data_IF_021069511290
#
_entry.id   IF_021069511290
#
_cell.length_a   1.000
_cell.length_b   1.000
_cell.length_c   1.000
_cell.angle_alpha   90.00
_cell.angle_beta   90.00
_cell.angle_gamma   90.00
#
_symmetry.space_group_name_H-M   'P 1'
#
loop_
_entity.id
_entity.type
_entity.pdbx_description
1 polymer ?
#
# COMPACT_ATOMS: atom_id res chain seq x y z
N UNK A 1 4.02 2.87 -8.43
CA UNK A 1 3.24 1.87 -7.57
C UNK A 1 1.60 2.64 -8.30
N UNK A 2 1.31 3.78 -8.19
CA UNK A 2 0.10 4.18 -8.86
C UNK A 2 -0.06 3.95 -10.15
N UNK A 3 0.92 4.21 -11.09
CA UNK A 3 0.71 3.75 -12.19
C UNK A 3 0.64 2.35 -13.23
N UNK A 4 0.92 1.40 -11.98
CA UNK A 4 0.35 0.29 -11.94
C UNK A 4 -0.71 -0.29 -11.56
N UNK A 5 -1.22 0.23 -11.03
CA UNK A 5 -2.60 0.09 -10.02
C UNK A 5 -3.94 0.80 -11.74
N UNK A 6 -3.48 2.30 -12.27
CA UNK A 6 -4.08 2.89 -12.73
C UNK A 6 -4.44 1.89 -14.42
N UNK A 7 -3.35 1.19 -14.26
CA UNK A 7 -3.88 -0.17 -15.65
C UNK A 7 -4.87 -1.09 -15.44
N UNK A 8 -5.32 -0.90 -14.25
CA UNK A 8 -6.05 -2.26 -13.46
C UNK A 8 -7.32 -1.62 -13.10
N UNK A 9 -7.25 -0.70 -12.83
CA UNK A 9 -8.55 0.34 -12.37
C UNK A 9 -9.14 0.43 -13.98
N UNK A 10 -10.59 0.93 -13.36
CA UNK A 10 -11.59 1.00 -14.73
C UNK A 10 -11.33 2.38 -14.55
N UNK A 11 -11.32 3.32 -16.56
CA UNK A 11 -11.10 4.46 -16.88
C UNK A 11 -11.99 5.44 -15.52
N UNK A 12 -11.88 6.56 -15.18
CA UNK A 12 -12.78 7.32 -14.76
C UNK A 12 -13.27 7.18 -13.22
N UNK A 13 -12.99 6.18 -12.47
CA UNK A 13 -13.63 5.72 -11.27
C UNK A 13 -13.53 6.20 -10.47
N UNK A 14 -14.41 6.26 -9.62
CA UNK A 14 -14.06 6.89 -7.76
C UNK A 14 -13.62 5.67 -7.27
N UNK A 15 -12.50 6.13 -6.30
CA UNK A 15 -11.56 4.67 -5.92
C UNK A 15 -12.08 5.14 -4.67
N UNK A 16 -12.03 3.47 -4.13
CA UNK A 16 -11.94 3.70 -2.15
C UNK A 16 -9.91 3.59 -1.92
N UNK A 17 -9.46 4.27 -1.29
CA UNK A 17 -7.71 3.90 -0.90
C UNK A 17 -8.49 3.45 0.60
N UNK A 18 -8.29 2.45 0.79
CA UNK A 18 -8.53 1.41 1.84
C UNK A 18 -7.14 1.46 2.63
N UNK A 19 -7.16 2.32 4.10
CA UNK A 19 -6.27 2.23 4.72
C UNK A 19 -5.28 3.31 4.42
N UNK A 20 -5.40 4.62 3.84
CA UNK A 20 -4.68 5.46 2.84
C UNK A 20 -3.57 5.74 3.73
N UNK A 21 -3.54 5.62 4.96
CA UNK A 21 -2.39 6.30 5.50
C UNK A 21 -2.56 7.94 6.04
N UNK A 22 -1.12 8.29 5.44
CA UNK A 22 -1.05 9.53 5.50
C UNK A 22 -0.86 10.42 4.25
N UNK A 23 -1.96 9.14 3.09
CA UNK A 23 -2.77 9.43 1.43
C UNK A 23 -1.36 9.97 0.75
N UNK A 24 -0.32 8.79 0.67
CA UNK A 24 0.57 9.23 -0.49
C UNK A 24 -0.35 8.54 -1.65
N UNK A 25 -0.56 7.38 -1.48
CA UNK A 25 -0.97 6.50 -2.50
C UNK A 25 -2.14 7.21 -3.58
N UNK A 26 -3.14 7.89 -2.68
CA UNK A 26 -4.42 8.75 -2.80
C UNK A 26 -4.09 9.88 -3.51
N UNK A 27 -3.15 10.44 -3.26
CA UNK A 27 -2.48 11.91 -4.14
C UNK A 27 -2.18 11.22 -5.74
N UNK A 28 -1.05 10.26 -5.42
CA UNK A 28 -0.45 9.50 -6.32
C UNK A 28 -1.19 9.24 -7.92
N UNK A 29 -2.68 8.74 -6.86
CA UNK A 29 -3.88 8.28 -8.04
C UNK A 29 -4.97 9.12 -8.68
N UNK A 30 -4.55 10.57 -8.25
CA UNK A 30 -5.91 11.56 -8.12
C UNK A 30 -5.31 12.29 -9.46
N UNK A 31 -4.47 11.55 -10.56
CA UNK A 31 -4.41 11.85 -11.86
C UNK A 31 -5.03 10.81 -13.03
N UNK A 32 -5.15 9.88 -12.22
CA UNK A 32 -5.88 8.62 -12.87
C UNK A 32 -7.34 8.33 -12.97
N UNK A 33 -7.98 8.84 -11.52
CA UNK A 33 -9.41 8.78 -11.73
C UNK A 33 -9.94 10.17 -11.37
N UNK A 34 -11.48 9.97 -11.71
CA UNK A 34 -12.62 10.63 -11.37
C UNK A 34 -12.56 11.48 -9.96
N UNK A 35 -12.34 10.36 -9.01
CA UNK A 35 -12.63 11.07 -7.71
C UNK A 35 -11.55 9.05 -6.51
N UNK A 36 -10.67 9.94 -5.92
CA UNK A 36 -10.38 9.40 -4.74
C UNK A 36 -10.58 9.57 -3.34
N UNK A 37 -11.19 8.22 -3.10
CA UNK A 37 -11.68 8.60 -1.12
C UNK A 37 -10.68 7.87 -0.44
N UNK A 38 -9.73 8.41 0.16
CA UNK A 38 -8.52 8.29 1.12
C UNK A 38 -8.95 7.88 2.41
N UNK A 39 -9.17 6.87 2.85
CA UNK A 39 -10.30 6.42 3.61
C UNK A 39 -9.14 5.61 4.81
N UNK A 40 -9.01 6.19 6.00
CA UNK A 40 -8.45 5.63 7.26
C UNK A 40 -8.95 6.20 8.53
N UNK A 41 -8.91 5.01 9.27
CA UNK A 41 -9.02 4.81 10.88
C UNK A 41 -8.87 6.04 11.50
N UNK A 42 -7.20 6.67 11.58
CA UNK A 42 -6.82 7.13 12.23
C UNK A 42 -6.77 8.66 11.99
N UNK A 43 -7.20 9.63 12.87
CA UNK A 43 -8.03 10.76 13.00
C UNK A 43 -6.21 11.94 12.73
N UNK A 44 -5.19 11.24 13.31
CA UNK A 44 -4.26 12.03 12.86
C UNK A 44 -3.81 11.51 11.27
N UNK A 45 -4.23 10.83 10.58
CA UNK A 45 -3.20 10.00 9.12
C UNK A 45 -4.58 11.01 8.60
N UNK A 46 -5.69 11.29 8.80
CA UNK A 46 -6.32 12.23 8.09
C UNK A 46 -6.37 13.60 8.21
N UNK A 47 -5.86 14.14 9.31
CA UNK A 47 -5.67 15.79 9.59
C UNK A 47 -4.44 15.64 8.78
N UNK A 48 -3.38 14.91 9.12
CA UNK A 48 -1.87 15.23 8.08
C UNK A 48 -2.62 15.37 6.62
N UNK A 49 -3.08 14.11 6.01
CA UNK A 49 -3.91 14.44 4.52
C UNK A 49 -4.45 15.76 4.51
N UNK A 50 -5.41 16.41 5.07
CA UNK A 50 -6.24 17.16 5.13
C UNK A 50 -5.23 18.74 5.14
N UNK A 51 -4.02 18.57 5.55
CA UNK A 51 -3.24 19.40 6.03
C UNK A 51 -2.17 20.01 4.41
N UNK A 52 -2.19 18.70 3.65
CA UNK A 52 -1.73 19.22 2.57
C UNK A 52 -2.36 20.06 1.61
N UNK A 53 -2.07 20.52 0.21
CA UNK A 53 -2.79 20.94 -1.12
C UNK A 53 -3.23 19.75 -1.62
N UNK A 54 -4.59 19.34 -1.36
CA UNK A 54 -5.47 18.49 -1.88
C UNK A 54 -5.48 18.58 -3.51
N UNK A 55 -5.53 17.86 -4.32
CA UNK A 55 -6.47 17.95 -5.37
C UNK A 55 -8.10 17.54 -5.60
N UNK A 56 -8.37 18.30 -6.46
CA UNK A 56 -9.79 18.64 -5.96
C UNK A 56 -11.00 17.63 -6.24
N UNK A 57 -10.18 16.03 -7.16
CA UNK A 57 -10.46 14.78 -6.69
C UNK A 57 -10.44 14.17 -5.69
N UNK A 58 -9.84 14.32 -4.62
CA UNK A 58 -8.78 13.88 -3.35
C UNK A 58 -9.52 14.05 -2.26
N UNK A 59 -10.92 13.06 -1.35
CA UNK A 59 -11.76 13.13 -0.28
C UNK A 59 -10.94 12.32 0.70
N UNK A 60 -10.31 13.24 1.31
CA UNK A 60 -9.79 12.31 3.31
C UNK A 60 -11.14 11.78 3.79
N UNK A 61 -11.46 10.68 4.12
CA UNK A 61 -12.33 10.02 5.24
C UNK A 61 -11.72 9.65 6.25
N UNK A 62 -12.65 9.88 7.25
CA UNK A 62 -11.90 8.82 8.59
C UNK A 62 -13.31 8.22 8.80
N UNK A 63 -13.18 6.96 8.46
CA UNK A 63 -13.95 5.77 8.94
C UNK A 63 -13.06 4.24 9.14
N UNK A 64 -14.00 3.66 9.57
CA UNK A 64 -13.59 2.14 9.60
C UNK A 64 -14.23 1.54 8.11
N UNK A 65 -13.08 1.61 7.67
CA UNK A 65 -13.55 0.88 5.80
C UNK A 65 -14.02 -0.60 6.07
N UNK A 66 -13.15 -1.36 7.10
CA UNK A 66 -13.87 -2.80 7.25
C UNK A 66 -15.06 -3.00 7.70
N UNK A 67 -15.81 -2.03 8.57
CA UNK A 67 -16.88 -2.12 8.88
C UNK A 67 -18.13 -0.63 8.11
N UNK A 68 -17.49 0.20 7.54
CA UNK A 68 -18.46 1.43 6.95
C UNK A 68 -19.41 0.19 5.58
N UNK A 69 -20.12 1.12 5.24
CA UNK A 69 -21.04 1.37 4.07
C UNK A 69 -21.56 2.05 3.73
N UNK A 70 -20.64 3.17 2.61
CA UNK A 70 -20.81 4.28 1.75
C UNK A 70 -22.43 4.59 0.98
N UNK A 71 -22.65 5.28 1.10
CA UNK A 71 -24.21 5.63 0.36
C UNK A 71 -24.08 5.38 -0.79
N UNK A 72 -22.69 5.84 -1.64
CA UNK A 72 -22.75 5.32 -3.19
C UNK A 72 -21.33 4.37 -3.09
N UNK A 73 -21.50 3.06 -3.42
CA UNK A 73 -20.31 2.09 -3.48
C UNK A 73 -19.40 2.84 -4.33
N UNK A 74 -18.02 1.96 -4.18
CA UNK A 74 -17.04 2.34 -5.37
C UNK A 74 -17.18 1.49 -6.48
N UNK A 75 -16.59 2.52 -7.61
CA UNK A 75 -16.47 1.61 -8.79
C UNK A 75 -14.84 0.89 -9.19
N UNK A 76 -14.17 0.88 -8.04
CA UNK A 76 -13.17 0.10 -7.32
C UNK A 76 -12.31 0.28 -5.92
N UNK A 77 -12.22 -0.83 -5.08
CA UNK A 77 -10.91 -0.08 -3.82
C UNK A 77 -9.79 -0.60 -4.14
N UNK A 78 -8.82 0.14 -3.07
CA UNK A 78 -7.40 -0.29 -3.72
C UNK A 78 -7.15 -0.88 -2.18
N UNK A 79 -6.30 -1.47 -1.93
CA UNK A 79 -6.18 -2.24 -0.20
C UNK A 79 -4.27 -1.88 -0.69
N UNK A 80 -3.85 -1.46 -0.62
CA UNK A 80 -2.09 -1.25 -0.21
C UNK A 80 -1.64 -1.82 1.17
N UNK A 81 -0.64 -2.83 1.22
CA UNK A 81 -0.63 -3.39 2.29
C UNK A 81 -1.34 -3.69 3.59
N UNK A 82 -2.73 -3.30 3.77
CA UNK A 82 -3.91 -3.40 4.04
C UNK A 82 -4.66 -4.46 4.10
N UNK A 83 -5.43 -5.21 5.23
CA UNK A 83 -6.59 -5.78 5.29
C UNK A 83 -5.74 -7.57 5.03
N UNK A 84 -6.69 -8.48 5.70
CA UNK A 84 -6.58 -9.86 5.64
C UNK A 84 -6.96 -10.05 4.21
N UNK A 85 -7.21 -11.13 3.70
CA UNK A 85 -8.20 -11.47 2.75
C UNK A 85 -9.69 -11.67 3.11
N UNK A 86 -10.19 -12.25 4.09
CA UNK A 86 -11.35 -12.38 4.20
C UNK A 86 -12.05 -10.98 5.10
N UNK A 87 -10.85 -9.75 4.76
CA UNK A 87 -11.48 -8.54 5.95
C UNK A 87 -11.79 -8.07 4.04
N UNK A 88 -10.38 -8.16 3.49
CA UNK A 88 -11.10 -7.15 2.08
C UNK A 88 -12.16 -8.06 1.18
N UNK A 89 -12.58 -9.01 1.29
CA UNK A 89 -13.06 -9.62 0.86
C UNK A 89 -14.44 -9.40 1.10
N UNK A 90 -14.82 -8.93 2.80
CA UNK A 90 -15.71 -8.73 3.47
C UNK A 90 -16.31 -7.31 2.94
N UNK A 91 -14.94 -6.50 3.07
CA UNK A 91 -15.11 -4.87 2.56
C UNK A 91 -15.38 -4.86 1.01
N UNK A 92 -15.35 -4.70 0.61
CA UNK A 92 -15.29 -5.19 -0.94
C UNK A 92 -16.52 -5.82 -1.36
N UNK A 93 -17.18 -6.72 -1.15
CA UNK A 93 -18.54 -7.29 -1.05
C UNK A 93 -20.05 -5.92 -0.28
N UNK A 94 -19.30 -5.30 0.28
CA UNK A 94 -20.55 -4.19 1.34
C UNK A 94 -20.39 -2.67 0.11
N UNK A 95 -18.93 -2.94 -0.74
CA UNK A 95 -18.73 -1.15 -0.39
C UNK A 95 -17.97 -0.91 -2.59
N UNK A 96 -18.02 -2.50 -2.65
CA UNK A 96 -17.43 -2.32 -4.49
C UNK A 96 -18.19 -2.64 -5.32
N UNK A 97 -18.42 -2.16 -6.46
CA UNK A 97 -19.18 -2.98 -7.47
C UNK A 97 -18.37 -3.00 -8.60
N UNK A 98 -16.99 -2.64 -9.17
CA UNK A 98 -16.22 -3.12 -9.98
C UNK A 98 -14.86 -3.77 -9.15
N UNK A 99 -13.33 -2.88 -9.93
CA UNK A 99 -12.78 -3.67 -9.57
C UNK A 99 -12.09 -3.28 -8.02
N UNK A 100 -11.40 -4.89 -7.49
CA UNK A 100 -10.66 -4.65 -5.92
C UNK A 100 -9.79 -5.16 -6.55
N UNK A 101 -8.75 -4.13 -6.30
CA UNK A 101 -6.76 -4.42 -6.13
C UNK A 101 -6.06 -3.99 -5.32
N UNK A 102 -5.10 -5.59 -5.00
CA UNK A 102 -4.50 -5.45 -3.70
C UNK A 102 -3.10 -5.48 -4.03
N UNK A 103 -2.55 -4.82 -3.08
CA UNK A 103 -1.16 -4.74 -3.51
C UNK A 103 -0.52 -5.47 -2.17
N UNK A 104 0.68 -6.54 -2.10
CA UNK A 104 1.31 -7.04 -0.91
C UNK A 104 2.86 -6.95 -1.36
N UNK A 105 3.68 -7.99 -0.52
CA UNK A 105 4.75 -7.69 -0.09
C UNK A 105 4.69 -9.53 -0.71
N UNK A 106 6.01 -9.84 -1.57
CA UNK A 106 6.54 -11.38 -2.03
C UNK A 106 7.30 -11.51 -1.11
N UNK A 107 7.99 -10.49 -0.55
CA UNK A 107 9.33 -11.19 0.42
C UNK A 107 9.02 -11.04 2.08
N UNK A 108 9.39 -11.73 2.87
CA UNK A 108 9.13 -11.90 4.38
C UNK A 108 10.50 -10.81 4.85
N UNK A 109 11.17 -10.55 4.24
CA UNK A 109 12.48 -9.70 4.54
C UNK A 109 12.23 -8.12 5.22
N UNK A 110 13.51 -7.52 6.19
CA UNK A 110 12.79 -6.27 6.81
C UNK A 110 13.13 -5.00 6.13
N UNK A 111 12.54 -4.60 5.64
CA UNK A 111 12.76 -3.51 4.45
C UNK A 111 14.12 -2.38 4.71
N UNK A 112 14.45 -2.67 5.92
CA UNK A 112 15.43 -1.57 6.50
C UNK A 112 16.45 -2.41 7.17
N UNK A 113 16.66 -3.80 7.10
CA UNK A 113 17.11 -4.26 8.31
C UNK A 113 17.41 -5.89 7.49
N UNK A 114 18.43 -6.68 7.93
CA UNK A 114 19.39 -7.92 8.05
C UNK A 114 18.38 -9.44 7.92
N UNK A 115 17.65 -8.61 9.11
CA UNK A 115 16.52 -9.84 9.24
C UNK A 115 14.95 -9.99 8.85
N UNK A 116 14.60 -10.89 9.31
CA UNK A 116 13.14 -11.12 8.50
C UNK A 116 11.98 -10.44 9.04
N UNK A 117 11.32 -10.36 8.15
CA UNK A 117 9.73 -9.31 8.96
C UNK A 117 8.66 -10.56 8.85
N UNK A 118 7.63 -10.16 9.47
CA UNK A 118 6.43 -10.86 9.61
C UNK A 118 5.88 -10.03 9.44
N UNK A 119 4.90 -10.06 7.75
CA UNK A 119 4.05 -9.07 7.21
C UNK A 119 2.75 -9.90 7.37
N UNK A 120 1.43 -9.59 8.27
CA UNK A 120 0.45 -9.61 8.15
C UNK A 120 -0.49 -10.89 7.83
N UNK A 121 0.02 -10.86 5.89
CA UNK A 121 -0.37 -11.81 5.19
C UNK A 121 0.03 -11.21 3.83
N UNK A 122 1.18 -12.47 3.22
CA UNK A 122 1.74 -12.41 1.68
C UNK A 122 1.32 -12.14 0.77
N UNK A 123 1.36 -11.95 -0.23
CA UNK A 123 1.55 -11.68 -1.23
C UNK A 123 1.02 -13.59 -1.66
N UNK A 124 1.68 -14.51 -1.87
CA UNK A 124 1.51 -15.94 -1.98
C UNK A 124 -0.12 -16.34 -1.76
N UNK A 125 0.42 -15.73 0.37
CA UNK A 125 -0.54 -16.27 0.58
C UNK A 125 -2.05 -15.92 0.68
N UNK A 126 -2.41 -14.35 -0.18
CA UNK A 126 -3.53 -14.08 -0.57
C UNK A 126 -3.80 -14.99 -1.85
N UNK A 127 -2.73 -15.17 -2.82
CA UNK A 127 -3.52 -16.07 -4.02
C UNK A 127 -3.91 -17.38 -3.77
N UNK A 128 -3.48 -17.88 -2.95
CA UNK A 128 -3.89 -19.01 -2.44
C UNK A 128 -5.08 -18.97 -1.90
N UNK A 129 -5.72 -18.22 -0.80
CA UNK A 129 -6.99 -18.09 -0.07
C UNK A 129 -7.51 -18.13 -1.23
N UNK A 130 -7.17 -17.27 -2.41
CA UNK A 130 -8.29 -16.97 -3.30
C UNK A 130 -8.64 -18.06 -4.10
N UNK A 131 -8.00 -18.60 -4.23
CA UNK A 131 -8.08 -19.98 -5.21
C UNK A 131 -8.58 -21.38 -4.43
N UNK A 132 -8.40 -21.04 -3.05
CA UNK A 132 -8.89 -22.09 -2.18
C UNK A 132 -10.77 -21.47 -2.14
N UNK A 133 -10.72 -20.33 -2.23
CA UNK A 133 -12.47 -19.86 -2.20
C UNK A 133 -12.96 -19.90 -3.77
N UNK A 134 -12.22 -20.25 -4.86
CA UNK A 134 -12.48 -20.14 -6.18
C UNK A 134 -12.92 -18.82 -6.56
N UNK A 135 -12.21 -17.96 -6.20
CA UNK A 135 -12.55 -16.52 -6.49
C UNK A 135 -11.19 -16.11 -7.79
N UNK A 136 -11.51 -16.29 -8.87
CA UNK A 136 -10.96 -15.93 -10.40
C UNK A 136 -10.05 -14.29 -10.37
N UNK A 137 -8.98 -13.98 -10.37
CA UNK A 137 -8.00 -12.93 -9.75
C UNK A 137 -6.94 -12.90 -11.34
N UNK A 138 -6.55 -12.00 -11.59
CA UNK A 138 -5.04 -11.40 -12.09
C UNK A 138 -4.49 -11.25 -11.45
N UNK A 139 -3.12 -11.55 -11.59
CA UNK A 139 -1.59 -10.86 -10.42
C UNK A 139 -0.69 -10.81 -11.74
N UNK A 140 0.51 -9.57 -10.90
CA UNK A 140 1.45 -9.76 -11.35
C UNK A 140 2.90 -8.86 -10.71
N UNK A 141 3.51 -9.41 -10.81
CA UNK A 141 4.59 -8.72 -9.27
C UNK A 141 5.41 -7.64 -10.08
N UNK A 142 5.29 -6.49 -9.35
CA UNK A 142 6.20 -5.45 -9.67
C UNK A 142 7.44 -5.34 -8.91
N UNK A 143 8.70 -4.80 -9.34
CA UNK A 143 9.78 -4.75 -8.93
C UNK A 143 9.65 -2.85 -8.47
N UNK A 144 9.61 -2.44 -7.30
CA UNK A 144 9.61 -1.41 -6.94
C UNK A 144 10.92 -0.67 -5.85
N UNK A 145 11.03 0.85 -6.42
CA UNK A 145 12.20 1.15 -5.93
C UNK A 145 11.38 1.74 -4.79
N UNK A 146 11.96 1.27 -3.21
CA UNK A 146 11.21 0.98 -2.12
C UNK A 146 12.05 1.63 -1.37
N UNK A 147 13.58 2.07 -1.79
CA UNK A 147 14.55 3.13 -0.99
C UNK A 147 14.15 4.09 -0.07
N UNK A 148 15.57 4.69 0.32
CA UNK A 148 15.26 5.46 1.43
C UNK A 148 16.11 6.60 0.74
N UNK A 149 15.84 7.93 0.71
CA UNK A 149 16.18 9.00 0.42
C UNK A 149 16.82 10.09 2.02
N UNK A 150 18.28 10.50 2.06
CA UNK A 150 18.73 11.17 3.04
C UNK A 150 19.63 12.75 2.52
N UNK A 151 18.95 13.29 3.38
CA UNK A 151 19.99 14.59 3.19
C UNK A 151 21.59 14.44 3.76
N UNK A 152 21.57 13.42 4.85
CA UNK A 152 22.57 13.51 5.03
C UNK A 152 23.14 12.01 5.65
N UNK A 153 24.56 11.83 6.27
CA UNK A 153 24.60 10.70 6.38
C UNK A 153 23.86 10.26 8.04
N UNK A 154 24.04 11.38 8.82
CA UNK A 154 23.82 11.41 10.00
C UNK A 154 22.15 11.46 9.95
N UNK A 155 21.57 11.90 9.04
CA UNK A 155 19.97 12.21 9.14
C UNK A 155 19.77 10.15 8.49
N UNK A 156 20.58 9.42 7.75
CA UNK A 156 20.24 8.20 7.94
C UNK A 156 20.64 7.47 9.18
N UNK A 157 21.73 7.47 9.84
CA UNK A 157 21.92 7.52 11.14
C UNK A 157 20.71 7.30 11.98
N UNK A 158 20.44 8.57 11.95
CA UNK A 158 19.06 8.56 12.69
C UNK A 158 17.81 7.62 12.40
N UNK A 159 17.73 7.51 10.83
CA UNK A 159 16.94 6.40 10.55
C UNK A 159 17.05 5.32 10.81
N UNK A 160 17.96 4.63 10.31
CA UNK A 160 18.43 3.17 11.20
C UNK A 160 18.40 2.86 12.20
N UNK A 161 19.07 3.69 13.54
CA UNK A 161 18.39 3.52 15.13
C UNK A 161 17.22 3.51 15.26
N UNK A 162 15.89 4.13 14.57
CA UNK A 162 14.89 4.09 14.50
C UNK A 162 13.80 3.27 13.83
N UNK A 163 14.47 2.93 13.14
CA UNK A 163 13.30 1.55 12.12
C UNK A 163 14.38 0.68 12.19
N UNK A 164 15.72 0.25 11.70
CA UNK A 164 15.82 -1.22 11.73
C UNK A 164 16.61 -1.53 12.92
N UNK A 165 15.96 -3.03 12.99
CA UNK A 165 16.16 -4.15 14.30
C UNK A 165 17.46 -4.48 14.04
N UNK A 166 18.70 -3.89 13.26
CA UNK A 166 19.93 -4.38 13.33
C UNK A 166 20.61 -3.74 14.98
N UNK A 167 21.56 -4.70 15.11
CA UNK A 167 22.33 -4.58 16.44
C UNK A 167 22.67 -2.51 16.46
N UNK A 168 22.60 -1.88 17.46
CA UNK A 168 23.15 -1.00 17.02
C UNK A 168 24.34 -0.05 17.51
N UNK A 169 25.57 -1.29 17.47
CA UNK A 169 26.68 -1.68 17.46
C UNK A 169 26.97 -2.11 16.51
N UNK A 170 26.44 -2.15 15.44
CA UNK A 170 26.54 -2.73 13.83
C UNK A 170 26.26 -1.44 13.51
N UNK A 171 25.75 -0.45 13.61
CA UNK A 171 25.24 0.34 13.17
C UNK A 171 26.42 1.66 12.88
N UNK A 172 27.87 1.14 12.52
CA UNK A 172 28.67 2.49 12.15
C UNK A 172 29.07 3.23 11.07
N UNK A 173 29.22 4.24 11.39
CA UNK A 173 29.31 5.45 10.15
C UNK A 173 29.78 4.77 8.48
N UNK A 174 30.96 4.35 8.99
CA UNK A 174 31.11 3.17 7.66
C UNK A 174 30.71 2.22 7.07
N UNK A 175 29.72 1.17 8.31
CA UNK A 175 28.82 0.33 7.61
C UNK A 175 27.82 0.61 6.98
N UNK A 176 27.03 2.14 7.62
CA UNK A 176 25.84 3.21 6.95
C UNK A 176 26.29 3.38 5.70
N UNK A 177 27.81 3.89 5.42
CA UNK A 177 28.30 4.57 4.30
C UNK A 177 28.17 3.15 3.29
N UNK A 178 28.96 2.27 3.31
CA UNK A 178 28.75 0.91 2.52
C UNK A 178 27.53 0.53 2.10
N UNK A 179 26.35 0.57 2.60
CA UNK A 179 24.56 0.40 2.31
C UNK A 179 24.14 1.69 1.00
N UNK A 180 24.80 2.92 1.62
CA UNK A 180 24.37 4.55 0.51
C UNK A 180 25.04 4.46 -0.56
N UNK A 181 24.06 4.65 -1.85
CA UNK A 181 24.68 5.06 -2.95
C UNK A 181 24.58 6.71 -2.99
N UNK A 182 25.63 7.31 -3.68
CA UNK A 182 25.27 8.53 -3.68
C UNK A 182 24.21 8.94 -5.01
N UNK A 183 23.49 9.91 -5.31
CA UNK A 183 22.72 10.06 -6.28
C UNK A 183 23.35 11.70 -6.39
N UNK A 184 22.24 11.92 -7.80
CA UNK A 184 22.71 13.34 -8.74
C UNK A 184 21.27 14.34 -7.95
N UNK A 185 21.34 13.91 -6.48
CA UNK A 185 20.29 15.30 -6.26
C UNK A 185 20.67 15.94 -5.32
N UNK A 186 20.57 17.30 -4.75
CA UNK A 186 21.14 17.96 -4.16
C UNK A 186 20.32 18.53 -2.92
N UNK A 187 19.13 17.92 -2.91
CA UNK A 187 18.46 17.75 -1.62
C UNK A 187 18.78 16.17 -0.79
N UNK A 188 18.78 15.22 -1.29
CA UNK A 188 18.78 14.42 -1.00
C UNK A 188 19.86 13.68 -1.68
N UNK A 189 21.30 13.55 -1.27
CA UNK A 189 22.24 13.30 -2.06
C UNK A 189 22.94 11.58 -1.65
N UNK A 190 22.25 11.03 -0.87
CA UNK A 190 22.55 9.93 -0.04
C UNK A 190 21.01 8.82 -0.36
N UNK A 191 21.24 7.69 -1.02
CA UNK A 191 20.39 6.98 -1.27
C UNK A 191 20.47 5.59 -0.83
N UNK A 192 19.23 4.67 0.37
CA UNK A 192 19.60 3.81 0.63
C UNK A 192 18.53 2.88 -0.43
N UNK A 193 19.09 2.13 -1.13
CA UNK A 193 18.42 1.33 -2.38
C UNK A 193 17.89 -0.17 -1.39
N UNK A 194 16.41 0.23 -2.17
CA UNK A 194 15.52 -0.85 -1.92
C UNK A 194 14.76 -1.02 -3.13
N UNK A 195 15.05 -2.50 -3.53
CA UNK A 195 14.23 -2.90 -4.41
C UNK A 195 13.25 -3.83 -3.65
N UNK A 196 12.32 -3.92 -3.78
CA UNK A 196 10.98 -5.13 -3.71
C UNK A 196 10.40 -5.18 -4.14
N UNK A 197 9.80 -6.74 -4.65
CA UNK A 197 9.14 -7.49 -5.12
C UNK A 197 7.90 -7.25 -4.80
N UNK A 198 6.83 -5.95 -5.35
CA UNK A 198 5.41 -5.78 -4.89
C UNK A 198 4.17 -7.15 -5.50
N UNK A 199 3.60 -7.79 -5.00
CA UNK A 199 2.26 -8.36 -5.80
C UNK A 199 1.18 -7.59 -6.11
N UNK A 200 1.21 -7.40 -7.03
CA UNK A 200 -0.01 -6.43 -7.29
C UNK A 200 -0.98 -7.83 -7.86
N UNK A 201 -2.20 -7.74 -6.98
CA UNK A 201 -3.37 -8.61 -7.31
C UNK A 201 -4.79 -7.69 -7.68
N UNK A 202 -5.26 -8.38 -8.41
CA UNK A 202 -7.32 -7.62 -8.56
C UNK A 202 -8.18 -8.77 -9.11
N UNK A 203 -9.48 -8.81 -9.00
CA UNK A 203 -10.91 -9.01 -9.10
C UNK A 203 -11.70 -8.44 -9.47
N UNK A 204 -12.64 -8.85 -9.93
CA UNK A 204 -14.03 -7.89 -9.63
C UNK A 204 -14.66 -8.71 -8.59
N UNK A 205 -15.36 -7.44 -8.48
CA UNK A 205 -16.08 -7.15 -6.60
C UNK A 205 -17.50 -8.66 -7.00
N UNK A 206 -18.43 -8.54 -8.38
CA UNK A 206 -18.98 -9.29 -8.33
C UNK A 206 -18.70 -10.97 -8.60
N UNK A 207 -17.65 -11.19 -8.49
CA UNK A 207 -17.07 -12.86 -7.90
C UNK A 207 -16.58 -13.42 -6.81
N UNK A 208 -17.30 -12.20 -5.89
CA UNK A 208 -17.18 -12.54 -4.65
C UNK A 208 -18.18 -13.57 -3.88
N UNK A 209 -17.82 -14.78 -3.28
CA UNK A 209 -19.34 -15.22 -3.42
C UNK A 209 -20.04 -14.71 -2.25
N UNK A 210 -21.75 -15.17 -2.05
CA UNK A 210 -22.42 -14.88 -1.36
C UNK A 210 -22.24 -15.96 0.16
N UNK A 211 -22.16 -15.46 0.87
CA UNK A 211 -21.99 -15.85 2.44
C UNK A 211 -22.86 -16.70 2.78
N UNK A 212 -24.13 -16.64 1.72
CA UNK A 212 -25.07 -17.78 2.21
C UNK A 212 -25.21 -19.14 1.46
N UNK A 213 -24.28 -19.23 0.29
CA UNK A 213 -23.62 -20.34 -0.13
C UNK A 213 -22.94 -21.30 0.67
N UNK A 214 -22.11 -21.12 1.83
CA UNK A 214 -21.85 -21.83 2.77
C UNK A 214 -22.52 -22.78 3.69
N UNK A 215 -23.95 -22.69 3.87
CA UNK A 215 -24.20 -23.56 4.76
C UNK A 215 -25.17 -24.54 4.11
#
# INVERSE_FOLDING_TARGET
MAAALSQVLPPGARVCDAGCGLGGLSLALAPYCRAVVAADLSAEAIRHLEAQPLPPNVEPRRCDVLADTPDEPYDAMVFCFFGRTDEILSAARRQCTGTVAVLKRCGRDHRFSRGKDHPRQGFEELCRELEEKGIPYQSRVLELDMGQPFRSLEDAAVFFRTHSRDDPAELTPEALQSRLQRRDDPEFPWYFPVNEPIGLLWFQACEIPDKEKER
#
